data_IF_257760061965
#
_entry.id   IF_257760061965
#
_cell.length_a   1.000
_cell.length_b   1.000
_cell.length_c   1.000
_cell.angle_alpha   90.00
_cell.angle_beta   90.00
_cell.angle_gamma   90.00
#
_symmetry.space_group_name_H-M   'P 1'
#
loop_
_entity.id
_entity.type
_entity.pdbx_description
1 polymer ?
#
# COMPACT_ATOMS: atom_id res chain seq x y z
N UNK A 1 2.76 -10.56 -0.49
CA UNK A 1 2.95 -10.04 -2.13
C UNK A 1 3.46 -8.73 -1.77
N UNK A 2 4.47 -8.48 -3.31
CA UNK A 2 4.20 -7.02 -3.46
C UNK A 2 3.93 -6.11 -5.10
N UNK A 3 3.94 -4.73 -4.58
CA UNK A 3 2.91 -4.14 -6.17
C UNK A 3 3.99 -2.78 -6.49
N UNK A 4 4.40 -2.71 -7.79
CA UNK A 4 5.48 -1.54 -8.28
C UNK A 4 3.83 -0.36 -8.29
N UNK A 5 3.35 0.79 -7.82
CA UNK A 5 2.71 1.77 -7.91
C UNK A 5 3.57 3.06 -8.74
N UNK A 6 5.09 2.69 -9.17
CA UNK A 6 5.70 3.56 -9.52
C UNK A 6 5.46 4.48 -10.79
N UNK A 7 5.00 5.51 -10.69
CA UNK A 7 5.04 6.12 -11.46
C UNK A 7 3.54 6.42 -12.13
N UNK A 8 2.50 5.79 -11.49
CA UNK A 8 1.40 5.58 -11.61
C UNK A 8 0.66 7.28 -10.93
N UNK A 9 -0.47 7.00 -11.05
CA UNK A 9 -1.54 8.21 -11.02
C UNK A 9 -2.00 7.96 -9.35
N UNK A 10 -2.44 8.93 -8.55
CA UNK A 10 -2.17 8.34 -6.65
C UNK A 10 -4.24 7.40 -7.36
N UNK A 11 -4.76 7.91 -8.23
CA UNK A 11 -6.73 7.19 -8.08
C UNK A 11 -5.88 5.38 -8.71
N UNK A 12 -4.77 5.78 -10.04
CA UNK A 12 -4.90 4.61 -10.57
C UNK A 12 -4.08 3.80 -9.50
N UNK A 13 -2.94 4.12 -8.23
CA UNK A 13 -2.35 3.39 -7.43
C UNK A 13 -2.97 2.94 -6.66
N UNK A 14 -4.35 3.57 -5.98
CA UNK A 14 -5.51 3.13 -5.17
C UNK A 14 -5.59 1.89 -5.47
N UNK A 15 -6.50 2.31 -6.55
CA UNK A 15 -7.40 0.92 -7.41
C UNK A 15 -6.12 -0.46 -7.29
N UNK A 16 -5.29 -0.15 -7.98
CA UNK A 16 -3.93 -1.58 -7.84
C UNK A 16 -4.24 -2.02 -6.54
N UNK A 17 -3.49 -1.00 -5.70
CA UNK A 17 -3.27 -1.34 -4.47
C UNK A 17 -4.68 -2.42 -3.30
N UNK A 18 -5.68 -2.26 -3.74
CA UNK A 18 -7.35 -2.70 -3.22
C UNK A 18 -7.20 -3.62 -3.96
N UNK A 19 -6.87 -4.13 -5.48
CA UNK A 19 -6.99 -5.16 -6.07
C UNK A 19 -6.14 -6.14 -5.08
N UNK A 20 -4.66 -5.90 -5.29
CA UNK A 20 -3.73 -6.84 -4.55
C UNK A 20 -4.60 -6.80 -3.26
N UNK A 21 -5.08 -6.07 -2.14
CA UNK A 21 -5.11 -6.58 -1.24
C UNK A 21 -6.16 -7.52 -1.25
N UNK A 22 -7.20 -7.52 -2.28
CA UNK A 22 -8.48 -8.85 -2.59
C UNK A 22 -7.71 -10.28 -2.82
N UNK A 23 -6.42 -10.19 -3.66
CA UNK A 23 -5.98 -11.10 -3.90
C UNK A 23 -5.03 -11.53 -3.22
N UNK A 24 -4.64 -10.59 -1.59
CA UNK A 24 -3.87 -11.20 -0.36
C UNK A 24 -5.02 -12.13 0.16
N UNK A 25 -6.19 -11.45 0.25
CA UNK A 25 -7.19 -12.36 0.66
C UNK A 25 -7.22 -13.77 0.62
N UNK A 26 -7.92 -13.94 -1.30
CA UNK A 26 -8.30 -15.27 -1.22
C UNK A 26 -6.62 -16.25 -1.45
N UNK A 27 -5.24 -15.65 -1.40
CA UNK A 27 -4.00 -16.16 -1.51
C UNK A 27 -3.86 -16.39 0.40
N UNK A 28 -4.37 -16.03 1.68
CA UNK A 28 -4.54 -16.20 2.41
C UNK A 28 -2.91 -15.44 2.89
N UNK A 29 -2.76 -14.07 2.31
CA UNK A 29 -1.54 -13.61 2.26
C UNK A 29 -1.25 -12.66 3.52
N UNK A 30 -0.31 -12.54 3.95
CA UNK A 30 -0.50 -11.89 5.71
C UNK A 30 0.22 -10.69 5.50
N UNK A 31 0.89 -10.19 4.11
CA UNK A 31 1.57 -9.30 4.18
C UNK A 31 1.46 -8.42 2.53
N UNK A 32 1.41 -6.77 2.12
CA UNK A 32 1.78 -6.48 0.95
C UNK A 32 3.06 -5.57 1.11
N UNK A 33 3.71 -5.58 0.22
CA UNK A 33 4.81 -3.94 0.27
C UNK A 33 4.15 -3.86 -0.76
N UNK A 34 4.30 -2.10 -0.82
CA UNK A 34 3.87 -1.10 -1.62
C UNK A 34 5.32 -0.25 -2.19
N UNK A 35 5.53 -0.77 -3.25
CA UNK A 35 6.55 0.33 -3.97
C UNK A 35 6.05 1.72 -4.56
N UNK A 36 6.70 2.63 -3.92
CA UNK A 36 5.80 4.05 -4.30
C UNK A 36 6.76 4.61 -5.12
N UNK A 37 8.53 4.24 -4.92
CA UNK A 37 9.52 4.91 -5.57
C UNK A 37 10.23 6.10 -4.24
N UNK A 38 11.00 6.12 -4.38
CA UNK A 38 11.71 7.25 -3.64
C UNK A 38 11.66 8.88 -4.00
N UNK A 39 12.55 9.30 -5.38
CA UNK A 39 12.85 10.71 -5.82
C UNK A 39 11.55 11.19 -6.44
N UNK A 40 10.85 10.79 -7.32
CA UNK A 40 9.28 11.01 -7.80
C UNK A 40 7.72 10.78 -7.50
N UNK A 41 7.83 9.51 -6.52
CA UNK A 41 7.07 9.26 -5.89
C UNK A 41 6.77 9.76 -4.70
N UNK A 42 6.90 11.08 -4.32
CA UNK A 42 6.65 11.46 -2.92
C UNK A 42 5.11 11.99 -2.60
N UNK A 43 4.28 12.06 -3.54
CA UNK A 43 2.76 12.05 -3.47
C UNK A 43 2.35 11.14 -3.01
N UNK A 44 2.59 9.46 -3.79
CA UNK A 44 2.31 8.52 -3.67
C UNK A 44 2.92 8.15 -2.08
N UNK A 45 3.98 8.14 -1.34
CA UNK A 45 4.63 8.10 -0.47
C UNK A 45 4.06 8.28 0.69
N UNK A 46 3.49 10.03 0.63
CA UNK A 46 2.99 10.98 1.36
C UNK A 46 1.34 9.98 1.71
N UNK A 47 1.38 10.01 0.36
CA UNK A 47 -0.35 9.15 1.12
C UNK A 47 0.08 7.94 1.82
N UNK A 48 0.63 6.99 1.46
CA UNK A 48 0.88 5.70 1.50
C UNK A 48 1.27 5.72 3.06
N UNK A 49 2.03 6.93 3.82
CA UNK A 49 2.41 7.34 5.09
C UNK A 49 0.83 7.99 6.06
N UNK A 50 0.33 8.18 5.38
CA UNK A 50 -0.65 9.28 5.81
C UNK A 50 -1.90 7.97 6.72
N UNK A 51 -2.19 8.59 8.16
CA UNK A 51 -3.70 8.45 8.45
C UNK A 51 -5.08 8.25 7.69
N UNK A 52 -5.11 8.75 6.74
CA UNK A 52 -6.05 8.55 5.92
C UNK A 52 -5.49 7.86 5.16
N UNK A 53 -4.81 7.26 4.41
CA UNK A 53 -4.66 5.54 3.66
C UNK A 53 -5.43 4.76 4.86
N UNK A 54 -4.84 4.54 5.87
CA UNK A 54 -5.23 3.40 7.09
C UNK A 54 -6.52 3.56 7.10
N UNK A 55 -7.30 4.82 6.92
CA UNK A 55 -8.54 5.17 7.41
C UNK A 55 -9.47 4.68 5.57
N UNK A 56 -8.94 5.29 4.77
CA UNK A 56 -9.76 4.37 3.58
C UNK A 56 -9.71 2.99 3.40
N UNK A 57 -8.31 2.43 3.98
CA UNK A 57 -7.94 1.03 3.62
C UNK A 57 -9.08 0.21 4.32
N UNK A 58 -9.79 0.38 6.01
CA UNK A 58 -10.29 0.03 6.43
C UNK A 58 -12.22 0.36 6.18
N UNK A 59 -11.95 1.66 5.60
CA UNK A 59 -13.66 1.07 4.57
C UNK A 59 -13.40 0.53 3.98
N UNK A 60 -12.52 0.61 2.74
CA UNK A 60 -12.30 -0.62 2.23
C UNK A 60 -12.89 -2.23 2.45
N UNK A 61 -12.58 -2.66 3.65
CA UNK A 61 -12.61 -3.26 4.49
C UNK A 61 -10.84 -4.24 4.92
N UNK A 62 -10.01 -3.38 4.62
CA UNK A 62 -8.58 -4.08 4.77
C UNK A 62 -8.53 -3.45 6.14
N UNK A 63 -8.11 -4.25 7.46
CA UNK A 63 -7.54 -3.96 8.29
C UNK A 63 -5.90 -3.76 8.18
N UNK A 64 -5.18 -3.19 8.01
CA UNK A 64 -3.25 -2.61 7.22
C UNK A 64 -2.88 -2.47 9.17
N UNK A 65 -2.02 -2.77 9.19
CA UNK A 65 -0.76 -2.34 10.01
C UNK A 65 0.78 -2.15 9.39
N UNK A 66 1.40 -1.32 9.36
CA UNK A 66 2.32 -0.21 8.97
C UNK A 66 3.73 -1.04 9.33
N UNK A 67 4.37 -1.70 8.94
CA UNK A 67 5.87 -2.16 9.51
C UNK A 67 7.19 -1.10 9.72
N UNK A 68 7.91 -1.33 10.39
CA UNK A 68 8.61 -0.40 11.15
C UNK A 68 10.03 -0.15 10.48
N UNK A 69 10.16 -0.85 9.46
CA UNK A 69 11.04 -0.99 8.21
C UNK A 69 11.21 0.05 7.69
N UNK A 70 12.48 1.19 7.54
CA UNK A 70 12.52 2.20 7.02
C UNK A 70 13.03 1.49 5.47
N UNK A 71 12.07 1.94 4.28
CA UNK A 71 12.50 1.81 3.29
C UNK A 71 12.62 2.85 2.51
N UNK A 72 13.09 3.68 1.67
CA UNK A 72 12.95 5.22 1.18
C UNK A 72 11.84 5.26 0.16
N UNK A 73 11.94 3.80 -0.70
CA UNK A 73 10.70 3.60 -2.13
C UNK A 73 9.60 2.71 -1.89
N UNK A 74 9.60 1.98 -0.72
CA UNK A 74 8.70 0.94 -0.57
C UNK A 74 8.02 1.39 0.76
N UNK A 75 6.77 0.75 1.00
CA UNK A 75 6.39 0.59 2.64
C UNK A 75 5.69 -0.93 2.82
N UNK A 76 5.90 -1.70 3.46
CA UNK A 76 5.25 -3.33 4.10
C UNK A 76 4.32 -2.57 5.04
N UNK A 77 3.23 -3.45 4.53
CA UNK A 77 1.64 -3.56 5.77
C UNK A 77 1.88 -4.98 6.03
N UNK A 78 1.39 -5.22 7.42
CA UNK A 78 0.95 -6.50 7.85
C UNK A 78 -0.94 -6.06 7.96
N UNK A 79 -1.42 -7.47 7.11
CA UNK A 79 -3.28 -7.14 7.10
C UNK A 79 -3.67 -7.92 8.27
N UNK A 80 -4.12 -7.88 8.51
CA UNK A 80 -5.05 -8.46 9.81
C UNK A 80 -6.31 -9.56 9.26
#
# INVERSE_FOLDING_TARGET
MEIDIHRMDLWEAIDEIIYLLEECQIHKERTITIIHGYRHGKILKDYIHSEGFIREMKKAGFSLKKKTIRNQGATTFFIK
#
